data_IF_239383851391
#
_entry.id   IF_239383851391
#
_cell.length_a   1.000
_cell.length_b   1.000
_cell.length_c   1.000
_cell.angle_alpha   90.00
_cell.angle_beta   90.00
_cell.angle_gamma   90.00
#
_symmetry.space_group_name_H-M   'P 1'
#
loop_
_entity.id
_entity.type
_entity.pdbx_description
1 polymer ?
#
# COMPACT_ATOMS: atom_id res chain seq x y z
N UNK A 1 -14.05 32.73 0.31
CA UNK A 1 -13.08 32.65 1.58
C UNK A 1 -14.76 32.16 2.60
N UNK A 2 -14.48 30.84 3.07
CA UNK A 2 -14.63 30.37 4.16
C UNK A 2 -13.75 30.08 5.00
N UNK A 3 -13.40 30.58 6.22
CA UNK A 3 -12.00 30.33 7.31
C UNK A 3 -12.64 29.44 8.30
N UNK A 4 -10.66 29.15 8.74
CA UNK A 4 -10.46 27.78 9.11
C UNK A 4 -10.33 28.27 10.60
N UNK A 5 -11.11 29.37 11.36
CA UNK A 5 -10.83 29.96 12.58
C UNK A 5 -11.83 29.00 13.50
N UNK A 6 -12.58 28.54 12.95
CA UNK A 6 -13.83 28.01 14.13
C UNK A 6 -13.29 26.70 14.92
N UNK A 7 -11.98 25.79 14.76
CA UNK A 7 -11.75 24.66 15.29
C UNK A 7 -10.69 24.90 16.63
N UNK A 8 -9.65 26.25 15.97
CA UNK A 8 -9.01 26.67 17.12
C UNK A 8 -9.48 27.22 18.56
N UNK A 9 -10.57 27.72 18.77
CA UNK A 9 -11.06 28.27 19.93
C UNK A 9 -11.52 27.15 20.91
N UNK A 10 -12.00 26.35 20.50
CA UNK A 10 -12.17 25.11 21.43
C UNK A 10 -11.82 24.48 22.39
N UNK A 11 -10.46 24.11 21.64
CA UNK A 11 -9.27 23.48 21.68
C UNK A 11 -8.31 23.97 23.44
N UNK A 12 -8.68 25.44 22.83
CA UNK A 12 -7.78 26.24 24.28
C UNK A 12 -9.05 26.06 25.23
N UNK A 13 -10.19 26.07 25.09
CA UNK A 13 -11.19 26.02 26.61
C UNK A 13 -10.88 24.67 27.35
N UNK A 14 -10.78 23.14 26.26
CA UNK A 14 -10.42 21.86 26.95
C UNK A 14 -9.27 21.68 27.56
N UNK A 15 -8.11 21.78 26.82
CA UNK A 15 -6.88 21.90 27.46
C UNK A 15 -6.59 22.65 29.07
N UNK A 16 -7.50 23.80 28.96
CA UNK A 16 -7.38 24.72 29.88
C UNK A 16 -7.91 24.08 31.31
N UNK A 17 -8.88 23.62 31.23
CA UNK A 17 -9.62 22.61 32.18
C UNK A 17 -9.20 21.28 33.28
N UNK A 18 -8.53 21.04 31.96
CA UNK A 18 -7.68 19.52 32.81
C UNK A 18 -6.50 19.61 33.38
N UNK A 19 -5.92 20.69 33.12
CA UNK A 19 -4.41 21.84 34.16
C UNK A 19 -5.04 21.98 35.89
N UNK A 20 -6.80 21.62 35.62
CA UNK A 20 -6.33 22.15 37.42
C UNK A 20 -6.98 20.66 38.57
N UNK A 21 -7.43 20.03 37.81
CA UNK A 21 -7.72 18.62 38.35
C UNK A 21 -6.40 17.52 38.98
N UNK A 22 -5.57 17.49 38.15
CA UNK A 22 -4.56 16.47 38.56
C UNK A 22 -3.67 16.64 39.89
N UNK A 23 -3.81 17.75 40.48
CA UNK A 23 -3.47 17.74 42.01
C UNK A 23 -3.50 16.80 43.22
N UNK A 24 -4.50 16.22 43.08
CA UNK A 24 -5.51 15.16 44.00
C UNK A 24 -5.18 13.24 43.84
N UNK A 25 -4.17 13.47 42.96
CA UNK A 25 -3.80 11.40 42.88
C UNK A 25 -2.50 11.12 42.54
N UNK A 26 -2.21 10.04 43.17
CA UNK A 26 -0.75 9.96 43.36
C UNK A 26 0.16 8.71 41.87
N UNK A 27 0.37 8.23 42.70
CA UNK A 27 1.81 7.68 41.44
C UNK A 27 1.21 6.94 40.11
N UNK A 28 0.03 6.54 39.68
CA UNK A 28 -0.65 6.32 38.53
C UNK A 28 -1.02 6.93 37.38
N UNK A 29 -0.85 8.08 38.10
CA UNK A 29 -1.02 9.51 36.39
C UNK A 29 0.34 9.40 35.80
N UNK A 30 1.52 8.88 36.27
CA UNK A 30 2.46 9.40 35.48
C UNK A 30 2.83 8.99 33.78
N UNK A 31 2.33 7.54 33.86
CA UNK A 31 1.57 7.16 32.66
C UNK A 31 1.32 7.64 31.71
N UNK A 32 0.00 8.43 31.66
CA UNK A 32 -1.26 9.14 30.78
C UNK A 32 -0.05 10.22 30.78
N UNK A 33 0.40 10.63 31.62
CA UNK A 33 1.12 12.26 31.38
C UNK A 33 2.13 12.19 30.26
N UNK A 34 2.87 11.20 30.08
CA UNK A 34 3.61 10.56 29.48
C UNK A 34 3.34 10.48 27.93
N UNK A 35 2.63 9.96 27.87
CA UNK A 35 1.83 9.52 26.39
C UNK A 35 1.10 10.77 25.83
N UNK A 36 0.75 11.50 26.79
CA UNK A 36 -0.27 12.84 26.19
C UNK A 36 1.37 13.89 26.13
N UNK A 37 2.49 13.89 26.38
CA UNK A 37 3.39 14.85 26.25
C UNK A 37 4.38 14.11 24.97
N UNK A 38 4.01 13.02 24.75
CA UNK A 38 4.37 12.72 23.43
C UNK A 38 3.91 12.95 22.47
N UNK A 39 2.30 12.50 22.39
CA UNK A 39 1.50 13.14 21.32
C UNK A 39 1.54 14.58 20.90
N UNK A 40 1.47 15.43 21.51
CA UNK A 40 1.81 16.89 21.23
C UNK A 40 3.19 17.28 20.71
N UNK A 41 4.51 16.53 20.57
CA UNK A 41 5.27 17.36 19.81
C UNK A 41 5.23 16.33 18.13
N UNK A 42 4.28 15.68 17.75
CA UNK A 42 3.77 15.93 16.27
C UNK A 42 4.49 14.77 15.63
N UNK A 43 4.62 13.65 16.50
CA UNK A 43 6.03 12.05 15.59
C UNK A 43 4.94 11.38 15.45
N UNK A 44 3.54 11.08 15.88
CA UNK A 44 2.80 10.26 15.37
C UNK A 44 1.46 10.26 15.40
N UNK A 45 1.09 9.53 13.81
CA UNK A 45 -0.18 9.78 13.34
C UNK A 45 -0.69 7.72 13.92
N UNK A 46 -1.34 7.52 14.65
CA UNK A 46 -1.13 6.52 15.38
C UNK A 46 -3.09 5.56 14.21
N UNK A 47 -2.18 4.85 13.28
CA UNK A 47 -3.45 4.28 12.08
C UNK A 47 -3.48 2.69 12.73
N UNK A 48 -4.38 2.29 13.73
CA UNK A 48 -4.98 0.96 14.30
C UNK A 48 -5.13 0.33 13.02
N UNK A 49 -4.31 -0.82 13.06
CA UNK A 49 -4.60 -2.27 12.50
C UNK A 49 -3.89 -3.06 13.18
N UNK A 50 -4.70 -3.88 13.68
CA UNK A 50 -4.21 -4.75 15.03
C UNK A 50 -3.30 -6.44 13.98
N UNK A 51 -2.32 -6.58 14.64
CA UNK A 51 -1.04 -7.87 13.99
C UNK A 51 0.00 -6.83 13.80
N UNK A 52 1.00 -7.33 14.12
CA UNK A 52 1.96 -6.49 13.51
C UNK A 52 2.49 -5.38 13.54
N UNK A 53 2.67 -4.64 14.80
CA UNK A 53 2.61 -3.15 14.56
C UNK A 53 4.37 -3.22 14.64
N UNK A 54 5.22 -3.17 13.27
CA UNK A 54 6.05 -3.15 12.97
C UNK A 54 6.01 -1.52 12.73
N UNK A 55 6.95 -0.78 13.59
CA UNK A 55 7.76 0.65 14.00
C UNK A 55 7.87 0.90 12.69
N UNK A 56 7.74 1.01 11.67
CA UNK A 56 8.35 1.75 10.59
C UNK A 56 9.12 3.05 11.15
N UNK A 57 10.33 2.97 11.25
CA UNK A 57 11.01 4.41 11.70
C UNK A 57 11.10 5.52 10.57
N UNK A 58 9.87 6.62 10.30
CA UNK A 58 10.15 7.42 9.31
C UNK A 58 11.16 8.17 9.68
N UNK A 59 12.15 7.92 8.98
CA UNK A 59 13.89 8.71 9.70
C UNK A 59 13.03 10.12 8.44
N UNK A 60 12.77 10.86 9.28
CA UNK A 60 12.53 12.63 8.85
C UNK A 60 13.61 13.07 8.76
N UNK A 61 14.63 13.45 7.52
CA UNK A 61 15.72 13.58 7.05
C UNK A 61 16.04 14.97 8.00
N UNK A 62 17.26 14.94 8.88
CA UNK A 62 17.06 16.19 9.83
C UNK A 62 18.10 17.07 9.17
N UNK A 63 18.63 16.37 8.06
CA UNK A 63 19.63 17.22 7.61
C UNK A 63 19.53 17.61 5.95
N UNK A 64 19.55 19.06 4.98
CA UNK A 64 19.16 19.21 3.78
C UNK A 64 19.77 18.51 2.58
N UNK A 65 20.05 16.76 2.95
CA UNK A 65 20.49 16.01 1.70
C UNK A 65 18.69 15.46 1.17
N UNK A 66 18.65 16.01 -0.05
CA UNK A 66 17.41 15.35 -1.28
C UNK A 66 17.45 13.94 -1.26
N UNK A 67 17.00 13.18 0.15
CA UNK A 67 17.02 11.88 -0.11
C UNK A 67 15.53 11.48 0.06
N UNK A 68 15.02 10.58 -1.03
CA UNK A 68 14.24 9.60 -1.24
C UNK A 68 14.08 8.86 -0.87
N UNK A 69 12.70 8.23 -0.27
CA UNK A 69 11.95 7.18 0.85
C UNK A 69 12.90 5.70 0.18
N UNK A 70 13.43 5.47 -1.04
CA UNK A 70 13.36 4.32 -1.57
C UNK A 70 14.21 4.15 -2.23
N UNK A 71 15.51 3.62 -2.42
CA UNK A 71 16.28 3.35 -3.12
C UNK A 71 16.30 2.33 -4.23
N UNK A 72 15.50 2.42 -5.41
CA UNK A 72 14.98 1.60 -6.56
C UNK A 72 16.53 0.92 -7.54
N UNK A 73 18.29 1.68 -7.09
CA UNK A 73 18.59 0.47 -7.84
C UNK A 73 18.95 -1.30 -7.21
N UNK A 74 18.98 -1.68 -8.55
CA UNK A 74 18.72 -3.59 -7.89
C UNK A 74 17.59 -4.15 -8.60
N UNK A 75 16.41 -3.39 -8.57
CA UNK A 75 15.55 -3.58 -8.37
C UNK A 75 15.08 -4.11 -9.65
N UNK A 76 15.00 -5.62 -9.74
CA UNK A 76 14.25 -6.46 -11.09
C UNK A 76 12.86 -6.63 -11.54
N UNK A 77 12.06 -6.41 -10.29
CA UNK A 77 10.31 -6.17 -10.77
C UNK A 77 9.63 -5.17 -10.13
N UNK A 78 8.78 -4.29 -10.48
CA UNK A 78 7.67 -3.48 -10.00
C UNK A 78 6.27 -4.10 -10.67
N UNK A 79 5.90 -4.20 -9.15
CA UNK A 79 4.10 -5.17 -8.69
C UNK A 79 3.50 -3.77 -8.66
N UNK A 80 2.45 -3.70 -9.74
CA UNK A 80 1.14 -2.58 -9.39
C UNK A 80 0.38 -3.40 -9.33
N UNK A 81 -0.39 -2.94 -7.99
CA UNK A 81 -1.36 -3.78 -7.50
C UNK A 81 -2.81 -2.73 -7.70
N UNK A 82 -3.67 -2.86 -7.85
CA UNK A 82 -4.91 -2.30 -8.21
C UNK A 82 -5.85 -2.21 -7.26
N UNK A 83 -5.88 -1.26 -6.61
CA UNK A 83 -6.78 -0.65 -5.29
C UNK A 83 -7.78 0.21 -5.93
N UNK A 84 -8.14 0.23 -7.00
CA UNK A 84 -9.39 0.84 -7.16
C UNK A 84 -10.89 0.21 -6.78
N UNK A 85 -12.10 1.10 -6.79
CA UNK A 85 -13.35 0.76 -6.13
C UNK A 85 -13.64 -0.75 -6.09
N UNK A 86 -13.92 -1.14 -7.57
CA UNK A 86 -13.74 -2.64 -8.04
C UNK A 86 -13.13 -3.67 -7.65
N UNK A 87 -11.73 -3.53 -7.44
CA UNK A 87 -10.80 -4.32 -7.12
C UNK A 87 -10.62 -4.28 -5.55
N UNK A 88 -10.93 -3.16 -4.69
CA UNK A 88 -11.06 -3.54 -3.19
C UNK A 88 -12.45 -3.92 -2.71
N UNK A 89 -13.13 -3.67 -4.04
CA UNK A 89 -14.43 -5.09 -2.73
C UNK A 89 -14.19 -6.93 -3.29
N UNK A 90 -12.98 -6.74 -4.12
CA UNK A 90 -12.61 -7.90 -4.77
C UNK A 90 -11.87 -8.62 -3.77
N UNK A 91 -10.83 -7.65 -2.32
CA UNK A 91 -10.18 -8.10 -1.60
C UNK A 91 -8.83 -7.96 -2.10
N UNK A 92 -8.87 -6.54 -3.13
CA UNK A 92 -7.24 -5.81 -3.26
C UNK A 92 -6.60 -5.21 -2.32
N UNK A 93 -7.12 -4.42 -0.81
CA UNK A 93 -5.87 -4.58 0.10
C UNK A 93 -5.13 -6.18 0.55
N UNK A 94 -6.29 -6.57 0.84
CA UNK A 94 -6.05 -8.03 0.97
C UNK A 94 -4.65 -8.82 0.30
N UNK A 95 -5.27 -8.97 -1.16
CA UNK A 95 -3.99 -9.25 -1.85
C UNK A 95 -2.76 -8.29 -1.91
N UNK A 96 -2.58 -6.52 -1.35
CA UNK A 96 -1.92 -6.39 -1.49
C UNK A 96 -0.65 -6.45 -0.36
N UNK A 97 -1.69 -6.75 0.63
CA UNK A 97 -0.95 -7.30 1.73
C UNK A 97 -0.29 -8.48 1.50
N UNK A 98 -0.36 -9.19 1.55
CA UNK A 98 -0.13 -10.96 1.33
C UNK A 98 1.14 -10.97 0.53
N UNK A 99 1.01 -9.83 -1.14
CA UNK A 99 2.03 -9.72 -1.68
C UNK A 99 3.51 -9.12 -1.08
N UNK A 100 3.03 -8.14 -0.49
CA UNK A 100 4.42 -7.62 0.50
C UNK A 100 4.40 -8.27 1.88
N UNK A 101 3.70 -9.03 2.28
CA UNK A 101 4.47 -9.72 3.46
C UNK A 101 5.19 -11.03 2.90
N UNK A 102 4.82 -11.55 1.75
CA UNK A 102 5.15 -12.25 0.96
C UNK A 102 7.10 -12.03 0.15
N UNK A 103 7.08 -10.92 0.22
CA UNK A 103 8.33 -10.10 -0.26
C UNK A 103 9.10 -10.28 0.60
N UNK A 104 8.54 -9.79 1.63
CA UNK A 104 9.58 -9.70 2.94
C UNK A 104 10.07 -10.78 3.12
N UNK A 105 8.86 -11.53 3.77
CA UNK A 105 9.52 -13.20 4.11
C UNK A 105 10.15 -14.23 3.04
N UNK A 106 10.57 -13.60 2.00
CA UNK A 106 11.51 -14.06 0.95
C UNK A 106 12.61 -13.52 0.86
N UNK A 107 12.60 -12.25 1.33
CA UNK A 107 13.98 -11.10 1.27
C UNK A 107 13.84 -10.70 0.19
N UNK A 108 12.42 -10.58 -1.02
CA UNK A 108 12.99 -9.75 -1.71
C UNK A 108 13.13 -8.40 -1.66
N UNK A 109 12.98 -7.79 -0.72
CA UNK A 109 12.42 -6.28 -0.56
C UNK A 109 13.21 -5.39 -1.76
N UNK A 110 14.81 -5.45 -1.81
CA UNK A 110 15.70 -4.72 -3.13
C UNK A 110 15.32 -5.12 -4.29
N UNK A 111 14.72 -6.63 -4.58
CA UNK A 111 14.76 -6.97 -5.80
C UNK A 111 12.68 -6.32 -6.40
N UNK A 112 12.40 -6.19 -5.21
CA UNK A 112 11.02 -5.87 -5.69
C UNK A 112 10.50 -4.72 -4.99
N UNK A 113 9.58 -3.68 -6.17
CA UNK A 113 9.22 -2.71 -5.37
C UNK A 113 7.31 -3.15 -5.92
N UNK A 114 6.64 -2.05 -4.72
CA UNK A 114 5.31 -2.54 -5.38
C UNK A 114 4.54 -1.03 -4.82
N UNK A 115 4.00 -1.05 -6.35
CA UNK A 115 2.76 0.27 -5.84
C UNK A 115 1.10 -0.02 -5.92
N UNK A 116 0.42 0.52 -5.03
CA UNK A 116 -0.91 0.54 -5.36
C UNK A 116 -1.33 1.72 -6.01
N UNK A 117 -1.93 1.26 -7.15
CA UNK A 117 -2.82 2.29 -8.21
C UNK A 117 -4.26 2.22 -7.94
N UNK A 118 -4.49 3.19 -8.62
CA UNK A 118 -5.99 2.74 -8.71
C UNK A 118 -6.54 2.27 -10.30
N UNK A 119 -7.86 2.43 -10.25
CA UNK A 119 -8.49 2.14 -11.72
C UNK A 119 -7.68 1.69 -12.86
N UNK A 120 -7.38 0.79 -13.28
CA UNK A 120 -6.34 0.20 -14.57
C UNK A 120 -7.60 -0.16 -15.95
N UNK A 121 -9.09 0.18 -16.10
CA UNK A 121 -9.82 -0.24 -16.86
C UNK A 121 -10.25 -1.54 -17.06
N UNK A 122 -9.39 -2.07 -15.60
CA UNK A 122 -10.14 -4.02 -16.46
C UNK A 122 -10.86 -4.32 -15.23
N UNK A 123 -11.95 -3.40 -14.85
CA UNK A 123 -12.70 -3.75 -13.33
C UNK A 123 -13.53 -5.14 -14.01
N UNK A 124 -13.86 -5.93 -14.71
CA UNK A 124 -14.36 -7.45 -14.99
C UNK A 124 -13.27 -8.38 -14.57
N UNK A 125 -11.84 -7.76 -14.79
CA UNK A 125 -10.72 -8.91 -14.38
C UNK A 125 -10.28 -8.78 -12.43
N UNK A 126 -11.45 -8.06 -12.12
CA UNK A 126 -10.64 -7.73 -10.63
C UNK A 126 -10.61 -8.89 -9.85
N UNK A 127 -9.73 -9.09 -8.76
CA UNK A 127 -8.36 -8.10 -8.20
C UNK A 127 -7.37 -8.13 -9.57
N UNK A 128 -6.69 -7.21 -10.03
CA UNK A 128 -5.84 -7.38 -10.82
C UNK A 128 -4.71 -6.78 -10.64
N UNK A 129 -3.49 -7.57 -11.02
CA UNK A 129 -2.36 -6.92 -10.80
C UNK A 129 -1.34 -6.92 -11.66
N UNK A 130 0.02 -6.38 -12.03
CA UNK A 130 0.34 -6.11 -12.80
C UNK A 130 1.84 -6.44 -12.44
N UNK A 131 2.81 -6.83 -13.27
CA UNK A 131 4.10 -6.99 -13.04
C UNK A 131 4.99 -6.33 -14.43
N UNK A 132 6.06 -5.60 -13.75
CA UNK A 132 6.66 -5.37 -14.85
C UNK A 132 8.37 -5.60 -14.17
N UNK A 133 9.62 -5.77 -15.66
CA UNK A 133 9.27 -5.31 -16.77
C UNK A 133 8.43 -6.34 -17.42
N UNK A 134 8.56 -7.61 -17.12
CA UNK A 134 8.01 -8.42 -18.00
C UNK A 134 6.39 -8.14 -18.83
N UNK A 135 5.51 -7.35 -18.24
CA UNK A 135 4.49 -6.61 -18.83
C UNK A 135 3.22 -8.08 -18.32
N UNK A 136 3.30 -8.40 -17.44
CA UNK A 136 2.24 -9.98 -17.10
C UNK A 136 0.91 -9.15 -16.56
N UNK A 137 0.07 -8.97 -16.73
CA UNK A 137 -1.22 -8.86 -16.54
C UNK A 137 -2.26 -9.95 -15.27
N UNK A 138 -2.24 -9.97 -14.65
CA UNK A 138 -3.02 -11.15 -13.74
C UNK A 138 -4.24 -10.58 -13.58
N UNK A 139 -5.46 -11.75 -13.36
CA UNK A 139 -7.00 -11.41 -13.16
C UNK A 139 -7.35 -11.98 -11.98
N UNK A 140 -8.36 -11.82 -11.38
CA UNK A 140 -8.83 -12.84 -10.53
C UNK A 140 -8.00 -12.79 -9.17
N UNK A 141 -7.50 -12.12 -8.99
CA UNK A 141 -5.99 -12.25 -7.84
C UNK A 141 -6.74 -12.10 -6.46
N UNK A 142 -5.97 -13.23 -5.84
CA UNK A 142 -6.79 -13.64 -4.47
C UNK A 142 -5.24 -13.66 -3.65
N UNK A 143 -5.00 -13.46 -2.35
CA UNK A 143 -4.06 -13.39 -1.27
C UNK A 143 -2.93 -14.74 -1.83
N UNK A 144 -3.54 -15.64 -1.94
CA UNK A 144 -2.81 -16.94 -2.06
C UNK A 144 -2.76 -16.95 -3.32
N UNK A 145 -3.18 -16.68 -4.38
CA UNK A 145 -2.51 -16.43 -6.04
C UNK A 145 -1.58 -15.58 -5.90
N UNK A 146 -1.68 -14.36 -5.13
CA UNK A 146 -0.43 -13.30 -5.29
C UNK A 146 0.65 -13.35 -4.46
N UNK A 147 0.59 -14.68 -3.41
CA UNK A 147 1.76 -15.30 -2.96
C UNK A 147 2.54 -16.30 -4.08
N UNK A 148 1.65 -17.08 -4.62
CA UNK A 148 2.42 -17.71 -5.53
C UNK A 148 2.87 -16.67 -6.80
N UNK A 149 1.97 -15.89 -6.95
CA UNK A 149 3.02 -14.77 -8.44
C UNK A 149 4.48 -14.52 -7.11
N UNK A 150 4.26 -14.17 -6.16
CA UNK A 150 5.17 -13.63 -5.61
C UNK A 150 6.50 -15.16 -5.82
N UNK A 151 6.23 -16.28 -5.37
CA UNK A 151 7.21 -17.18 -5.44
C UNK A 151 7.73 -17.73 -6.59
N UNK A 152 6.69 -17.83 -7.39
CA UNK A 152 6.91 -18.59 -8.97
C UNK A 152 7.71 -17.80 -9.88
N UNK A 153 6.80 -16.40 -10.20
CA UNK A 153 6.98 -15.27 -11.00
C UNK A 153 8.09 -14.28 -10.51
N UNK A 154 8.30 -13.86 -9.14
CA UNK A 154 9.29 -12.73 -8.89
C UNK A 154 10.74 -13.23 -8.47
N UNK A 155 10.36 -14.38 -8.08
CA UNK A 155 11.64 -15.52 -7.66
C UNK A 155 12.38 -16.04 -8.50
N UNK A 156 11.62 -17.14 -9.30
CA UNK A 156 11.79 -18.32 -9.88
C UNK A 156 11.77 -17.59 -11.22
N UNK A 157 10.84 -16.37 -12.34
CA UNK A 157 11.06 -16.27 -13.29
C UNK A 157 9.79 -16.96 -13.91
N UNK A 158 8.90 -17.60 -13.42
CA UNK A 158 7.68 -18.20 -13.83
C UNK A 158 6.18 -17.63 -13.96
N UNK A 159 6.24 -16.91 -15.35
CA UNK A 159 4.60 -16.47 -14.49
C UNK A 159 3.55 -17.50 -14.65
N UNK A 160 2.41 -17.23 -13.96
CA UNK A 160 1.28 -17.90 -13.62
C UNK A 160 0.38 -17.94 -15.04
N UNK A 161 0.96 -18.55 -16.41
CA UNK A 161 0.08 -18.11 -17.62
C UNK A 161 -1.85 -18.18 -17.54
N UNK A 162 -1.52 -19.59 -16.75
CA UNK A 162 -3.40 -19.66 -16.30
C UNK A 162 -4.12 -18.57 -15.90
N UNK A 163 -3.71 -17.75 -14.77
CA UNK A 163 -4.17 -16.35 -14.37
C UNK A 163 -3.69 -14.98 -15.08
N UNK A 164 -2.74 -15.27 -16.18
CA UNK A 164 -2.47 -13.42 -16.58
C UNK A 164 -3.44 -13.49 -17.91
N UNK A 165 -4.07 -12.39 -18.17
CA UNK A 165 -4.70 -11.85 -19.37
C UNK A 165 -4.11 -11.57 -20.23
N UNK A 166 -2.67 -10.80 -20.11
CA UNK A 166 -1.85 -10.20 -21.00
C UNK A 166 -0.50 -10.32 -20.52
N UNK A 167 0.64 -10.24 -21.91
CA UNK A 167 1.80 -10.67 -21.65
C UNK A 167 2.31 -9.73 -22.63
N UNK A 168 3.71 -9.00 -22.49
CA UNK A 168 4.05 -7.99 -22.95
C UNK A 168 4.81 -8.43 -23.63
N UNK A 169 5.43 -8.95 -25.81
CA UNK A 169 5.86 -9.52 -26.31
C UNK A 169 6.56 -8.30 -27.48
N UNK A 170 7.10 -8.95 -28.36
CA UNK A 170 7.74 -8.00 -28.97
C UNK A 170 7.06 -7.10 -29.93
N UNK A 171 5.60 -7.72 -30.62
CA UNK A 171 4.92 -6.64 -30.81
C UNK A 171 3.86 -5.81 -29.82
N UNK A 172 4.18 -5.94 -28.39
CA UNK A 172 3.70 -5.09 -27.65
C UNK A 172 2.51 -6.03 -26.96
N UNK A 173 1.77 -5.65 -26.47
CA UNK A 173 0.73 -6.00 -25.20
C UNK A 173 0.13 -7.46 -25.53
N UNK A 174 0.06 -8.37 -26.05
CA UNK A 174 -0.71 -9.52 -26.16
C UNK A 174 -1.80 -10.04 -25.33
N UNK A 175 -3.25 -10.35 -25.52
CA UNK A 175 -4.02 -10.87 -24.88
C UNK A 175 -3.73 -12.58 -24.81
N UNK A 176 -3.44 -13.33 -24.06
CA UNK A 176 -3.45 -14.68 -24.18
C UNK A 176 -4.52 -15.25 -24.52
N UNK A 177 -4.16 -16.40 -25.56
CA UNK A 177 -5.32 -17.14 -25.78
C UNK A 177 -5.82 -18.17 -24.65
N UNK A 178 -7.00 -19.01 -24.57
CA UNK A 178 -7.38 -19.71 -23.73
C UNK A 178 -7.49 -19.85 -22.90
N UNK A 179 -7.71 -18.05 -22.18
CA UNK A 179 -8.04 -17.45 -21.34
C UNK A 179 -9.43 -16.94 -21.07
N UNK A 180 -10.61 -17.68 -20.20
CA UNK A 180 -11.83 -16.56 -20.29
C UNK A 180 -12.21 -15.49 -19.71
N UNK A 181 -10.42 -14.77 -20.36
CA UNK A 181 -10.16 -13.27 -19.65
C UNK A 181 -11.47 -12.37 -20.31
N UNK A 182 -11.95 -11.19 -19.93
CA UNK A 182 -12.94 -10.67 -20.36
C UNK A 182 -11.83 -9.96 -21.71
N UNK A 183 -13.26 -9.57 -23.17
CA UNK A 183 -12.52 -8.87 -23.92
C UNK A 183 -12.43 -7.34 -24.13
N UNK A 184 -11.32 -6.76 -24.35
CA UNK A 184 -11.06 -5.04 -24.34
C UNK A 184 -12.34 -4.42 -25.05
N UNK A 185 -12.67 -2.93 -24.86
CA UNK A 185 -13.23 -2.79 -25.83
C UNK A 185 -12.47 -1.56 -26.67
N UNK A 186 -12.20 -1.50 -27.79
CA UNK A 186 -11.48 -0.76 -28.18
C UNK A 186 -11.62 0.86 -28.37
N UNK A 187 -10.82 1.20 -28.04
CA UNK A 187 -11.02 2.85 -28.01
C UNK A 187 -11.18 3.81 -29.58
N UNK A 188 -12.33 3.94 -29.77
CA UNK A 188 -12.85 4.65 -30.65
C UNK A 188 -12.04 6.29 -31.40
N UNK A 189 -11.12 5.76 -32.24
CA UNK A 189 -10.34 7.03 -32.97
C UNK A 189 -11.23 8.40 -32.89
N UNK A 190 -11.62 9.19 -32.21
CA UNK A 190 -12.58 10.44 -32.58
C UNK A 190 -11.48 11.35 -33.39
#
# INVERSE_FOLDING_TARGET
MFGSDGCLRDYRQTCGRMTALGALFGPFTAFVYIFLHLCCRGAFSFVEKPSVCRISFYHSSKRGDLVATWDLRGMKHHVLICNGGTCLRHGGDDVTTAVREEIARLGLDDAVHTTRTRCNGRCQDACVMIVYPDGVWYRLMTPEKAKEVVHRHLQNGEPLRAWATYEYREDGLTRLGGTESVIGVRKRRT
#
